data_IF_519624583147
#
_entry.id   IF_519624583147
#
_cell.length_a   1.000
_cell.length_b   1.000
_cell.length_c   1.000
_cell.angle_alpha   90.00
_cell.angle_beta   90.00
_cell.angle_gamma   90.00
#
_symmetry.space_group_name_H-M   'P 1'
#
loop_
_entity.id
_entity.type
_entity.pdbx_description
1 polymer ?
#
# COMPACT_ATOMS: atom_id res chain seq x y z
N UNK A 1 -36.15 43.05 -64.05
CA UNK A 1 -36.92 42.67 -63.10
C UNK A 1 -36.94 41.07 -63.30
N UNK A 2 -36.91 40.41 -63.89
CA UNK A 2 -36.63 38.95 -63.80
C UNK A 2 -35.18 38.64 -62.98
N UNK A 3 -34.58 38.94 -63.05
CA UNK A 3 -33.05 38.64 -62.64
C UNK A 3 -33.08 38.92 -60.84
N UNK A 4 -33.78 40.12 -60.62
CA UNK A 4 -33.91 40.35 -59.19
C UNK A 4 -35.24 39.32 -58.24
N UNK A 5 -36.01 39.08 -58.71
CA UNK A 5 -36.75 37.92 -58.63
C UNK A 5 -36.38 36.84 -58.49
N UNK A 6 -35.50 36.22 -59.34
CA UNK A 6 -34.74 35.00 -59.56
C UNK A 6 -33.59 34.69 -58.28
N UNK A 7 -33.07 35.65 -57.60
CA UNK A 7 -32.20 35.72 -56.71
C UNK A 7 -32.94 35.73 -55.71
N UNK A 8 -34.20 36.13 -55.29
CA UNK A 8 -34.98 36.01 -54.42
C UNK A 8 -35.77 34.92 -54.13
N UNK A 9 -35.88 34.08 -55.24
CA UNK A 9 -36.57 32.86 -54.97
C UNK A 9 -35.24 31.47 -54.53
N UNK A 10 -34.26 31.38 -55.27
CA UNK A 10 -32.98 31.09 -54.83
C UNK A 10 -33.00 30.95 -53.06
N UNK A 11 -32.86 32.80 -52.38
CA UNK A 11 -32.41 32.78 -51.50
C UNK A 11 -33.68 32.08 -50.60
N UNK A 12 -35.09 32.15 -50.74
CA UNK A 12 -35.69 31.52 -50.24
C UNK A 12 -36.18 30.04 -50.18
N UNK A 13 -35.58 29.48 -51.14
CA UNK A 13 -35.36 28.05 -50.64
C UNK A 13 -33.91 27.01 -50.35
N UNK A 14 -33.50 28.47 -50.24
CA UNK A 14 -32.19 27.95 -49.68
C UNK A 14 -31.74 27.97 -47.74
N UNK A 15 -33.03 29.46 -47.39
CA UNK A 15 -33.35 29.20 -46.64
C UNK A 15 -34.06 28.70 -45.70
N UNK A 16 -35.23 27.95 -46.55
CA UNK A 16 -35.66 26.83 -45.84
C UNK A 16 -35.46 25.16 -45.75
N UNK A 17 -34.49 25.08 -46.88
CA UNK A 17 -33.81 24.03 -46.79
C UNK A 17 -32.86 23.66 -45.14
N UNK A 18 -31.98 25.48 -45.08
CA UNK A 18 -31.25 25.13 -43.62
C UNK A 18 -32.00 25.63 -42.72
N UNK A 19 -33.02 26.09 -42.82
CA UNK A 19 -34.02 26.00 -41.31
C UNK A 19 -34.53 24.41 -40.94
N UNK A 20 -34.39 23.80 -41.63
CA UNK A 20 -35.03 22.40 -41.39
C UNK A 20 -33.81 21.86 -41.07
N UNK A 21 -32.92 21.90 -41.88
CA UNK A 21 -31.64 20.88 -41.72
C UNK A 21 -30.93 21.26 -40.15
N UNK A 22 -31.19 22.70 -39.81
CA UNK A 22 -31.21 23.14 -38.17
C UNK A 22 -31.68 22.59 -37.35
N UNK A 23 -33.25 22.85 -37.41
CA UNK A 23 -34.07 22.32 -36.76
C UNK A 23 -33.70 20.25 -36.57
N UNK A 24 -34.06 19.92 -37.67
CA UNK A 24 -33.63 18.31 -37.99
C UNK A 24 -32.64 18.20 -36.80
N UNK A 25 -31.55 18.78 -37.40
CA UNK A 25 -29.89 18.38 -36.86
C UNK A 25 -29.53 18.39 -35.41
N UNK A 26 -30.00 19.56 -35.33
CA UNK A 26 -30.07 20.20 -33.84
C UNK A 26 -30.71 20.09 -32.98
N UNK A 27 -31.96 19.08 -33.30
CA UNK A 27 -32.91 18.38 -32.20
C UNK A 27 -31.99 16.85 -32.33
N UNK A 28 -31.12 16.28 -33.19
CA UNK A 28 -30.35 14.85 -33.52
C UNK A 28 -29.00 15.27 -32.57
N UNK A 29 -28.55 16.31 -32.29
CA UNK A 29 -27.17 16.64 -31.82
C UNK A 29 -27.18 16.63 -30.60
N UNK A 30 -28.80 17.20 -29.87
CA UNK A 30 -29.04 17.76 -28.67
C UNK A 30 -29.28 16.28 -27.55
N UNK A 31 -30.26 15.74 -28.55
CA UNK A 31 -30.63 14.26 -27.95
C UNK A 31 -29.41 13.30 -27.90
N UNK A 32 -28.78 13.45 -29.30
CA UNK A 32 -27.78 12.18 -28.95
C UNK A 32 -26.69 12.67 -28.03
N UNK A 33 -26.30 14.31 -27.76
CA UNK A 33 -25.37 14.57 -26.31
C UNK A 33 -25.93 13.84 -24.93
N UNK A 34 -27.23 14.01 -24.74
CA UNK A 34 -28.07 13.55 -23.82
C UNK A 34 -28.11 12.28 -23.47
N UNK A 35 -28.16 11.33 -24.48
CA UNK A 35 -28.17 10.21 -24.52
C UNK A 35 -26.61 9.74 -24.55
N UNK A 36 -25.69 10.62 -24.47
CA UNK A 36 -24.13 9.92 -24.23
C UNK A 36 -23.54 10.14 -23.23
N UNK A 37 -24.24 11.46 -22.55
CA UNK A 37 -23.86 12.02 -21.70
C UNK A 37 -24.62 10.79 -20.22
N UNK A 38 -25.60 10.87 -20.39
CA UNK A 38 -26.28 9.86 -19.52
C UNK A 38 -25.65 8.61 -19.04
N UNK A 39 -25.11 7.93 -20.60
CA UNK A 39 -24.90 6.77 -20.10
C UNK A 39 -23.45 6.69 -19.89
N UNK A 40 -22.74 7.13 -20.27
CA UNK A 40 -21.38 8.19 -19.31
C UNK A 40 -21.26 7.89 -17.85
N UNK A 41 -22.28 9.01 -17.58
CA UNK A 41 -22.68 9.13 -16.47
C UNK A 41 -22.64 7.78 -15.60
N UNK A 42 -23.48 6.73 -15.79
CA UNK A 42 -24.24 5.70 -15.37
C UNK A 42 -23.10 4.77 -15.32
N UNK A 43 -22.01 4.14 -16.61
CA UNK A 43 -20.83 3.79 -16.36
C UNK A 43 -20.29 4.15 -15.30
N UNK A 44 -19.74 5.69 -15.25
CA UNK A 44 -19.12 6.04 -14.34
C UNK A 44 -19.76 5.78 -12.69
N UNK A 45 -20.94 5.95 -12.31
CA UNK A 45 -21.89 5.23 -11.44
C UNK A 45 -21.63 3.89 -10.90
N UNK A 46 -21.14 2.93 -11.66
CA UNK A 46 -21.55 1.44 -11.94
C UNK A 46 -19.90 1.06 -11.14
N UNK A 47 -18.83 1.74 -12.17
CA UNK A 47 -17.65 1.61 -11.57
C UNK A 47 -17.08 1.97 -10.22
N UNK A 48 -17.68 3.48 -9.89
CA UNK A 48 -17.37 3.76 -8.74
C UNK A 48 -18.11 2.93 -7.71
N UNK A 49 -19.01 2.28 -8.32
CA UNK A 49 -19.85 1.09 -6.80
C UNK A 49 -19.36 -0.14 -6.94
N UNK A 50 -18.43 -0.52 -8.38
CA UNK A 50 -17.89 -2.24 -8.02
C UNK A 50 -16.75 -1.64 -7.26
N UNK A 51 -16.07 -0.54 -7.37
CA UNK A 51 -14.71 -0.33 -6.58
C UNK A 51 -14.85 0.13 -5.35
N UNK A 52 -15.81 0.55 -5.22
CA UNK A 52 -16.24 0.44 -3.66
C UNK A 52 -16.47 -0.63 -2.74
N UNK A 53 -17.03 -1.70 -3.15
CA UNK A 53 -17.37 -3.04 -3.20
C UNK A 53 -16.52 -3.64 -3.25
N UNK A 54 -15.44 -3.44 -3.87
CA UNK A 54 -14.16 -4.79 -3.71
C UNK A 54 -13.42 -3.68 -2.41
N UNK A 55 -13.03 -2.37 -2.81
CA UNK A 55 -13.20 -2.16 -1.28
C UNK A 55 -13.06 -2.57 0.05
N UNK A 56 -14.55 -2.74 0.37
CA UNK A 56 -15.29 -2.74 1.36
C UNK A 56 -14.64 -4.30 1.98
N UNK A 57 -15.25 -5.11 0.96
CA UNK A 57 -14.64 -7.02 0.89
C UNK A 57 -12.76 -7.13 0.87
N UNK A 58 -12.18 -5.98 0.58
CA UNK A 58 -10.60 -6.04 0.91
C UNK A 58 -10.55 -5.89 2.29
N UNK A 59 -11.06 -4.44 2.55
CA UNK A 59 -10.68 -3.90 4.08
C UNK A 59 -11.21 -5.03 4.93
N UNK A 60 -12.78 -5.77 4.83
CA UNK A 60 -13.63 -6.77 5.60
C UNK A 60 -11.82 -7.37 5.23
N UNK A 61 -11.46 -8.53 4.43
CA UNK A 61 -10.59 -9.23 4.41
C UNK A 61 -9.18 -9.03 5.09
N UNK A 62 -9.38 -7.95 5.09
CA UNK A 62 -7.68 -7.69 5.65
C UNK A 62 -8.23 -7.41 7.54
N UNK A 63 -9.12 -7.12 7.73
CA UNK A 63 -9.79 -6.96 9.06
C UNK A 63 -9.66 -8.07 9.38
N UNK A 64 -10.43 -9.35 9.11
CA UNK A 64 -10.72 -10.55 9.21
C UNK A 64 -9.43 -11.52 9.25
N UNK A 65 -8.26 -11.46 8.19
CA UNK A 65 -6.80 -12.31 8.34
C UNK A 65 -6.00 -11.63 9.12
N UNK A 66 -6.16 -10.35 9.39
CA UNK A 66 -5.83 -9.60 10.53
C UNK A 66 -4.82 -9.89 11.32
N UNK A 67 -3.69 -10.62 10.56
CA UNK A 67 -2.35 -11.00 11.22
C UNK A 67 -0.77 -11.40 10.67
N UNK A 68 -1.22 -10.83 9.49
CA UNK A 68 0.10 -11.42 8.89
C UNK A 68 1.06 -10.48 7.67
N UNK A 69 0.52 -9.27 7.46
CA UNK A 69 1.44 -8.21 6.67
C UNK A 69 2.84 -7.61 7.00
N UNK A 70 2.61 -6.99 8.51
CA UNK A 70 3.81 -6.05 9.49
C UNK A 70 5.04 -7.87 9.32
N UNK A 71 4.18 -9.12 10.00
CA UNK A 71 5.26 -10.25 9.77
C UNK A 71 5.68 -10.96 8.74
N UNK A 72 4.93 -10.92 7.72
CA UNK A 72 5.29 -11.51 6.26
C UNK A 72 6.55 -10.03 5.72
N UNK A 73 6.59 -8.66 6.17
CA UNK A 73 7.18 -7.91 5.70
C UNK A 73 8.56 -7.90 6.23
N UNK A 74 8.56 -8.16 7.65
CA UNK A 74 9.55 -8.58 8.51
C UNK A 74 10.07 -9.29 8.11
N UNK A 75 9.59 -10.85 7.49
CA UNK A 75 10.33 -11.74 7.76
C UNK A 75 10.76 -11.86 6.06
N UNK A 76 10.45 -11.24 5.37
CA UNK A 76 10.99 -11.50 3.82
C UNK A 76 12.15 -9.57 4.34
N UNK A 77 11.74 -8.86 4.67
CA UNK A 77 13.04 -8.11 4.93
C UNK A 77 14.47 -8.77 5.60
N UNK A 78 13.99 -9.32 6.58
CA UNK A 78 15.04 -10.31 7.19
C UNK A 78 15.86 -11.15 6.15
N UNK A 79 14.99 -11.74 5.06
CA UNK A 79 15.21 -12.95 4.59
C UNK A 79 16.23 -12.39 3.18
N UNK A 80 15.99 -10.92 2.69
CA UNK A 80 16.64 -10.27 1.88
C UNK A 80 18.24 -9.68 2.27
N UNK A 81 18.15 -9.21 3.94
CA UNK A 81 19.04 -8.83 4.10
C UNK A 81 20.16 -10.62 4.81
N UNK A 82 19.47 -11.33 5.00
CA UNK A 82 19.88 -12.29 5.35
C UNK A 82 20.86 -13.02 4.31
N UNK A 83 22.11 -12.79 3.66
CA UNK A 83 23.01 -13.10 2.89
C UNK A 83 22.97 -14.67 2.75
N UNK A 84 23.77 -15.06 3.79
CA UNK A 84 24.23 -16.79 4.04
C UNK A 84 23.51 -17.33 5.08
N UNK A 85 22.07 -17.44 4.69
CA UNK A 85 20.69 -18.16 5.22
C UNK A 85 19.84 -17.94 5.21
N UNK A 86 19.10 -18.84 5.37
CA UNK A 86 17.53 -18.81 5.72
C UNK A 86 16.93 -18.41 6.49
N UNK A 87 15.42 -18.08 6.52
CA UNK A 87 14.52 -17.93 7.49
C UNK A 87 13.38 -18.77 7.30
N UNK A 88 12.67 -20.07 7.44
CA UNK A 88 11.73 -19.92 8.02
C UNK A 88 10.47 -20.56 9.25
N UNK A 89 9.37 -20.07 9.03
CA UNK A 89 8.26 -20.38 10.29
C UNK A 89 7.15 -21.10 10.05
N UNK A 90 7.27 -22.46 11.11
CA UNK A 90 6.56 -23.11 10.49
C UNK A 90 5.15 -23.50 11.64
N UNK A 91 3.86 -23.41 11.57
CA UNK A 91 2.78 -23.45 12.04
C UNK A 91 3.00 -24.87 13.21
N UNK A 92 2.06 -25.18 14.27
CA UNK A 92 2.22 -26.62 14.39
C UNK A 92 2.14 -27.76 14.11
N UNK A 93 1.31 -27.76 12.26
CA UNK A 93 1.26 -28.71 12.09
C UNK A 93 2.18 -28.61 10.81
N UNK A 94 3.10 -27.68 11.24
CA UNK A 94 4.88 -28.22 9.98
C UNK A 94 4.37 -27.69 8.75
N UNK A 95 3.56 -26.53 8.47
CA UNK A 95 3.46 -26.04 7.42
C UNK A 95 3.59 -24.92 7.33
N UNK A 96 4.43 -24.21 6.16
CA UNK A 96 4.93 -22.91 6.19
C UNK A 96 3.64 -22.01 5.95
N UNK A 97 4.15 -20.61 7.42
CA UNK A 97 3.27 -19.96 7.77
C UNK A 97 3.19 -18.31 6.84
N UNK A 98 4.69 -18.32 6.40
CA UNK A 98 4.74 -16.91 6.02
C UNK A 98 5.76 -17.38 4.59
N UNK A 99 5.20 -17.53 3.35
CA UNK A 99 5.99 -18.01 2.22
C UNK A 99 7.29 -16.32 1.65
N UNK A 100 8.24 -17.11 1.19
CA UNK A 100 9.03 -16.12 0.29
C UNK A 100 7.98 -15.68 -1.02
N UNK A 101 8.70 -14.04 -1.33
CA UNK A 101 8.12 -13.37 -2.31
C UNK A 101 8.26 -14.06 -3.71
N UNK A 102 7.17 -14.52 -4.20
CA UNK A 102 7.27 -14.84 -5.65
C UNK A 102 7.39 -16.61 -5.43
N UNK A 103 7.41 -17.16 -4.42
CA UNK A 103 7.40 -18.84 -4.53
C UNK A 103 5.94 -19.34 -4.03
N UNK A 104 5.82 -20.10 -4.52
CA UNK A 104 4.69 -20.71 -4.75
C UNK A 104 4.75 -21.76 -2.97
N UNK A 105 3.25 -22.00 -3.06
CA UNK A 105 3.05 -22.78 -1.39
C UNK A 105 3.34 -24.22 -1.36
N UNK A 106 4.67 -24.27 -0.26
CA UNK A 106 5.22 -25.89 -0.14
C UNK A 106 4.21 -26.47 0.65
N UNK A 107 3.16 -27.13 0.75
CA UNK A 107 2.22 -28.01 1.58
C UNK A 107 3.44 -29.29 1.77
N UNK A 108 3.57 -29.55 2.78
CA UNK A 108 4.44 -30.76 3.25
C UNK A 108 6.22 -30.44 3.14
N UNK A 109 6.39 -29.87 4.38
CA UNK A 109 7.90 -30.37 4.37
C UNK A 109 7.92 -31.33 5.26
N UNK A 110 7.86 -32.43 4.67
CA UNK A 110 8.13 -33.88 5.44
C UNK A 110 9.73 -33.48 6.26
N UNK A 111 10.08 -33.03 6.36
CA UNK A 111 11.05 -32.82 7.65
C UNK A 111 11.17 -33.70 9.35
N UNK A 112 11.83 -34.89 9.30
CA UNK A 112 11.98 -35.50 10.44
C UNK A 112 12.21 -34.30 11.68
N UNK A 113 13.01 -33.66 11.30
CA UNK A 113 14.22 -32.48 12.32
C UNK A 113 12.60 -31.80 12.74
N UNK A 114 12.05 -31.29 11.96
CA UNK A 114 10.47 -30.30 11.90
C UNK A 114 9.76 -30.81 13.15
N UNK A 115 9.27 -31.99 12.74
CA UNK A 115 8.15 -32.94 13.88
C UNK A 115 8.86 -33.44 15.28
N UNK A 116 10.17 -33.66 15.17
CA UNK A 116 10.99 -33.73 16.39
C UNK A 116 10.80 -32.53 17.27
N UNK A 117 11.31 -31.58 16.60
CA UNK A 117 11.18 -30.45 17.55
C UNK A 117 9.47 -29.96 17.91
N UNK A 118 8.40 -30.40 17.17
CA UNK A 118 7.27 -30.07 17.57
C UNK A 118 7.05 -31.19 18.68
N UNK A 119 7.31 -32.14 18.38
CA UNK A 119 6.82 -33.31 19.07
C UNK A 119 7.60 -33.46 20.65
N UNK A 120 9.30 -33.01 20.27
CA UNK A 120 9.81 -32.85 21.98
C UNK A 120 9.74 -31.47 22.20
N UNK A 121 8.93 -30.44 21.81
CA UNK A 121 9.34 -29.15 22.41
C UNK A 121 10.52 -28.66 22.33
N UNK A 122 12.08 -29.32 22.42
CA UNK A 122 13.16 -28.85 22.46
C UNK A 122 14.03 -28.43 21.24
N UNK A 123 14.61 -27.28 21.24
CA UNK A 123 15.28 -26.81 20.27
C UNK A 123 16.25 -27.91 19.98
N UNK A 124 15.85 -27.81 18.43
CA UNK A 124 16.66 -29.05 18.34
C UNK A 124 18.01 -28.45 17.08
N UNK A 125 19.44 -28.58 16.72
CA UNK A 125 20.60 -28.17 15.87
C UNK A 125 20.77 -29.30 15.21
N UNK A 126 21.55 -29.07 14.25
CA UNK A 126 21.84 -30.78 13.29
C UNK A 126 23.03 -29.75 11.96
N UNK A 127 23.34 -30.42 11.30
CA UNK A 127 23.83 -30.15 10.12
C UNK A 127 23.36 -31.20 8.87
N UNK A 128 23.40 -30.20 8.08
CA UNK A 128 22.48 -31.05 6.67
C UNK A 128 23.79 -30.72 5.77
N UNK A 129 23.43 -31.31 4.61
CA UNK A 129 24.12 -31.17 3.57
C UNK A 129 23.45 -30.74 2.35
N UNK A 130 23.29 -29.52 1.72
CA UNK A 130 22.98 -29.39 0.87
C UNK A 130 23.12 -28.84 -0.68
N UNK A 131 23.59 -29.97 -1.20
CA UNK A 131 23.89 -30.28 -2.69
C UNK A 131 25.58 -30.61 -1.64
N UNK A 132 26.76 -29.83 -1.90
CA UNK A 132 27.96 -29.88 -1.45
C UNK A 132 28.49 -29.19 -0.40
N UNK A 133 27.22 -28.69 -0.01
CA UNK A 133 27.97 -27.22 1.17
C UNK A 133 26.75 -27.56 2.46
N UNK A 134 27.53 -27.57 3.45
CA UNK A 134 27.46 -27.49 4.86
C UNK A 134 26.36 -26.49 5.53
N UNK A 135 25.34 -26.96 5.79
CA UNK A 135 24.38 -26.11 5.96
C UNK A 135 24.00 -26.49 7.81
N UNK A 136 24.05 -25.48 8.37
CA UNK A 136 23.89 -25.68 10.09
C UNK A 136 22.28 -24.65 10.14
N UNK A 137 21.41 -25.57 10.64
CA UNK A 137 19.81 -25.31 10.83
C UNK A 137 19.82 -26.24 12.21
N UNK A 138 18.96 -24.67 12.55
CA UNK A 138 18.16 -24.55 14.05
C UNK A 138 16.84 -24.58 13.85
N UNK A 139 16.46 -25.38 14.83
CA UNK A 139 14.93 -25.26 15.00
C UNK A 139 14.38 -25.15 16.17
N UNK A 140 13.98 -23.79 16.31
CA UNK A 140 13.23 -22.83 17.52
C UNK A 140 11.55 -23.46 17.99
N UNK A 141 11.54 -24.19 18.61
CA UNK A 141 9.79 -23.94 19.12
C UNK A 141 9.64 -22.72 19.63
N UNK A 142 8.36 -22.11 18.94
CA UNK A 142 7.77 -21.03 19.23
C UNK A 142 6.49 -21.04 20.37
N UNK A 143 7.13 -20.61 21.53
CA UNK A 143 6.50 -21.41 22.86
C UNK A 143 5.16 -20.20 22.80
N UNK A 144 3.87 -20.54 23.63
CA UNK A 144 2.79 -19.80 23.80
C UNK A 144 2.49 -19.36 25.13
N UNK A 145 3.31 -18.25 25.27
CA UNK A 145 3.54 -17.57 26.32
C UNK A 145 1.94 -16.85 26.67
N UNK A 146 1.92 -16.67 27.81
CA UNK A 146 0.99 -15.74 28.63
C UNK A 146 0.26 -14.56 27.95
N UNK A 147 1.99 -13.65 27.26
CA UNK A 147 1.16 -12.83 26.22
C UNK A 147 0.97 -12.73 25.03
N UNK A 148 1.33 -14.49 24.52
CA UNK A 148 0.42 -14.73 23.32
C UNK A 148 -0.84 -15.10 23.30
N UNK A 149 -1.73 -15.41 24.03
CA UNK A 149 -2.87 -15.20 24.51
C UNK A 149 -3.80 -14.94 24.46
N UNK A 150 -3.22 -13.25 24.25
CA UNK A 150 -4.44 -12.19 24.00
C UNK A 150 -4.96 -12.67 22.84
N UNK A 151 -4.33 -12.77 21.22
CA UNK A 151 -4.56 -13.14 19.88
C UNK A 151 -4.31 -14.91 19.13
N UNK A 152 -4.18 -15.65 20.15
CA UNK A 152 -3.78 -17.32 19.58
C UNK A 152 -4.84 -17.81 20.91
N UNK A 153 -4.82 -18.73 20.86
CA UNK A 153 -5.61 -20.00 21.33
C UNK A 153 -5.03 -20.51 22.75
N UNK A 154 -5.32 -20.98 23.76
CA UNK A 154 -4.46 -21.36 24.59
C UNK A 154 -4.49 -23.03 25.25
N UNK A 155 -4.71 -23.82 24.29
CA UNK A 155 -5.11 -24.93 23.81
C UNK A 155 -3.84 -26.02 23.94
N UNK A 156 -2.92 -25.42 23.35
CA UNK A 156 -1.72 -25.58 22.79
C UNK A 156 -0.10 -24.94 23.31
N UNK A 157 0.32 -25.75 23.94
CA UNK A 157 1.70 -25.08 24.36
C UNK A 157 2.99 -24.72 23.08
N UNK A 158 2.68 -24.60 21.75
CA UNK A 158 3.56 -23.94 21.08
C UNK A 158 2.59 -23.94 19.94
N UNK A 159 2.98 -22.62 19.64
CA UNK A 159 2.68 -22.00 17.99
C UNK A 159 2.70 -22.80 16.84
N UNK A 160 4.59 -22.76 16.86
CA UNK A 160 4.83 -23.31 15.68
C UNK A 160 6.27 -23.48 16.11
N UNK A 161 7.33 -23.46 15.15
CA UNK A 161 8.56 -23.35 14.77
C UNK A 161 9.17 -22.13 13.99
N UNK A 162 10.23 -21.45 14.47
CA UNK A 162 11.25 -21.21 13.83
C UNK A 162 12.58 -21.81 13.53
N UNK A 163 12.67 -21.87 11.99
CA UNK A 163 14.08 -22.47 11.62
C UNK A 163 14.88 -21.29 10.74
N UNK A 164 15.65 -21.56 11.39
CA UNK A 164 17.12 -20.46 11.31
C UNK A 164 17.94 -21.91 9.98
N UNK A 165 18.66 -21.48 9.14
CA UNK A 165 19.59 -22.29 8.18
C UNK A 165 20.28 -21.65 7.71
N UNK A 166 21.81 -21.84 8.05
CA UNK A 166 22.33 -20.60 7.87
C UNK A 166 23.96 -21.76 6.98
N UNK A 167 24.92 -21.18 6.14
CA UNK A 167 25.76 -21.54 5.00
C UNK A 167 27.27 -21.09 6.17
N UNK A 168 27.99 -21.82 7.04
CA UNK A 168 28.64 -21.25 7.82
C UNK A 168 30.03 -21.16 6.50
N UNK A 169 30.49 -21.88 5.77
CA UNK A 169 31.30 -21.76 4.58
C UNK A 169 31.13 -20.52 3.77
N UNK A 170 29.88 -19.62 3.79
CA UNK A 170 29.62 -18.12 3.50
C UNK A 170 30.17 -17.01 4.33
N UNK A 171 30.31 -17.51 5.42
CA UNK A 171 31.06 -16.52 6.20
C UNK A 171 32.49 -16.76 6.18
N UNK A 172 33.09 -17.21 5.74
CA UNK A 172 34.23 -17.33 5.82
C UNK A 172 35.27 -16.19 5.49
N UNK A 173 35.66 -15.08 6.15
CA UNK A 173 36.23 -14.11 5.56
C UNK A 173 37.75 -14.64 6.18
N UNK A 174 38.70 -13.15 5.43
CA UNK A 174 40.06 -13.34 5.94
C UNK A 174 40.40 -12.88 6.92
N UNK A 175 39.67 -12.23 7.40
CA UNK A 175 40.18 -11.58 9.30
C UNK A 175 38.54 -12.14 10.13
N UNK A 176 39.13 -12.10 11.09
CA UNK A 176 38.04 -12.02 12.69
C UNK A 176 37.29 -11.05 12.63
N UNK A 177 37.99 -9.76 12.52
CA UNK A 177 37.45 -8.33 12.68
C UNK A 177 36.20 -8.59 11.32
N UNK A 178 36.92 -8.87 10.17
CA UNK A 178 35.71 -8.77 8.99
C UNK A 178 34.37 -9.66 9.47
N UNK A 179 34.63 -10.89 9.89
CA UNK A 179 33.90 -12.15 10.24
C UNK A 179 32.74 -11.15 11.19
N UNK A 180 33.30 -10.66 12.73
CA UNK A 180 32.96 -9.78 13.53
C UNK A 180 31.40 -8.69 13.13
N UNK A 181 31.72 -8.14 11.99
CA UNK A 181 31.28 -6.99 11.40
C UNK A 181 29.98 -7.26 10.87
N UNK A 182 30.60 -8.21 10.30
CA UNK A 182 29.63 -9.05 9.10
C UNK A 182 28.49 -9.57 10.39
N UNK A 183 28.79 -10.32 11.64
CA UNK A 183 27.83 -10.64 12.36
C UNK A 183 26.77 -9.73 13.07
N UNK A 184 27.78 -9.22 13.45
CA UNK A 184 26.71 -7.38 13.96
C UNK A 184 25.76 -6.93 12.81
N UNK A 185 26.61 -6.80 11.98
CA UNK A 185 25.52 -6.14 10.49
C UNK A 185 24.33 -7.03 10.47
N UNK A 186 24.46 -8.24 10.68
CA UNK A 186 23.51 -8.91 9.99
C UNK A 186 22.12 -9.09 11.23
N UNK A 187 23.08 -9.47 12.40
CA UNK A 187 22.00 -9.11 13.45
C UNK A 187 21.10 -7.88 13.93
N UNK A 188 22.14 -6.32 13.34
CA UNK A 188 21.61 -5.56 13.09
C UNK A 188 20.53 -4.89 12.53
N UNK A 189 20.90 -5.50 10.87
CA UNK A 189 19.54 -5.59 10.03
C UNK A 189 17.93 -6.08 10.83
N UNK A 190 17.95 -7.43 11.19
CA UNK A 190 17.46 -7.83 11.69
C UNK A 190 16.59 -6.94 12.89
N UNK A 191 16.94 -6.23 13.62
CA UNK A 191 16.70 -5.28 14.59
C UNK A 191 16.03 -4.46 13.88
N UNK A 192 17.13 -3.67 12.93
CA UNK A 192 16.63 -2.73 11.95
C UNK A 192 15.22 -2.88 11.22
N UNK A 193 15.28 -4.02 11.28
CA UNK A 193 14.21 -4.61 9.95
C UNK A 193 12.71 -4.42 10.93
N UNK A 194 12.94 -5.12 12.38
CA UNK A 194 12.44 -5.29 13.02
C UNK A 194 11.40 -3.76 13.21
N UNK A 195 12.39 -2.77 13.93
CA UNK A 195 12.21 -1.38 13.83
C UNK A 195 11.37 -0.51 12.72
N UNK A 196 11.38 -0.83 11.74
CA UNK A 196 10.91 -0.06 10.01
C UNK A 196 9.31 -1.26 10.32
N UNK A 197 9.51 -2.38 10.57
CA UNK A 197 8.02 -2.92 10.78
C UNK A 197 7.18 -2.44 11.54
N UNK A 198 7.57 -2.12 12.90
CA UNK A 198 6.71 -1.23 14.06
C UNK A 198 6.56 0.07 13.39
N UNK A 199 7.65 0.83 12.75
CA UNK A 199 6.75 2.33 12.38
C UNK A 199 5.69 2.08 11.51
N UNK A 200 6.02 1.10 10.33
CA UNK A 200 4.97 0.92 9.42
C UNK A 200 3.77 0.70 10.03
N UNK A 201 3.55 -0.40 11.02
CA UNK A 201 2.55 -0.41 12.15
C UNK A 201 2.12 1.20 12.90
N UNK A 202 3.08 1.75 12.81
CA UNK A 202 2.83 3.57 13.19
C UNK A 202 2.63 2.92 14.86
N UNK A 203 3.24 2.23 15.59
CA UNK A 203 3.26 2.00 16.87
C UNK A 203 4.63 2.02 17.50
N UNK A 204 5.24 3.39 17.20
CA UNK A 204 6.45 4.01 17.59
C UNK A 204 5.87 3.79 18.65
N UNK A 205 5.67 3.65 19.77
CA UNK A 205 5.56 4.04 21.61
C UNK A 205 6.25 2.15 21.95
N UNK A 206 6.01 1.23 20.77
CA UNK A 206 6.53 -0.14 21.09
C UNK A 206 7.73 -0.60 20.53
N UNK A 207 8.51 0.45 20.20
CA UNK A 207 9.97 0.99 19.96
C UNK A 207 10.50 0.06 21.36
N UNK A 208 9.98 0.80 22.04
CA UNK A 208 10.78 0.75 24.15
C UNK A 208 10.58 -0.47 24.13
N UNK A 209 9.81 -1.59 23.93
CA UNK A 209 9.41 -2.98 23.77
C UNK A 209 10.46 -3.72 23.00
N UNK A 210 10.78 -3.06 21.83
CA UNK A 210 11.71 -3.82 21.16
C UNK A 210 13.17 -3.59 21.63
N UNK A 211 13.36 -2.34 21.81
CA UNK A 211 14.88 -2.08 22.82
C UNK A 211 15.04 -2.86 23.85
N UNK A 212 13.87 -2.83 24.92
CA UNK A 212 14.18 -3.69 25.93
C UNK A 212 14.39 -4.74 25.88
N UNK A 213 13.56 -5.35 25.10
CA UNK A 213 13.57 -7.37 24.55
C UNK A 213 15.13 -7.43 23.76
N UNK A 214 15.40 -6.45 23.15
CA UNK A 214 16.89 -6.70 22.54
C UNK A 214 17.69 -6.73 23.47
N UNK A 215 17.85 -5.33 24.78
CA UNK A 215 18.55 -5.48 26.27
C UNK A 215 18.46 -7.20 26.60
N UNK A 216 17.55 -7.51 26.51
CA UNK A 216 17.93 -8.92 27.46
C UNK A 216 18.72 -10.23 26.77
N UNK A 217 19.09 -9.73 25.70
CA UNK A 217 20.32 -10.64 24.67
C UNK A 217 21.81 -10.35 25.15
N UNK A 218 22.01 -11.40 26.22
CA UNK A 218 22.93 -11.33 27.26
C UNK A 218 24.71 -10.26 26.00
N UNK A 219 25.03 -10.31 24.65
CA UNK A 219 25.70 -9.63 24.16
C UNK A 219 25.20 -8.55 23.13
N UNK A 220 24.10 -7.79 23.12
CA UNK A 220 23.73 -6.67 22.88
C UNK A 220 23.51 -5.67 24.66
N UNK A 221 24.52 -4.49 24.61
CA UNK A 221 24.71 -4.06 25.93
C UNK A 221 23.45 -2.82 25.37
N UNK A 222 23.40 -1.88 23.99
CA UNK A 222 22.80 -0.91 23.74
C UNK A 222 21.88 -0.82 22.44
N UNK A 223 20.78 -0.45 22.70
CA UNK A 223 19.80 -0.12 21.18
C UNK A 223 19.24 1.11 21.17
N UNK A 224 19.66 2.10 20.44
CA UNK A 224 19.38 3.39 20.44
C UNK A 224 19.18 3.56 18.86
N UNK A 225 18.11 4.79 18.70
CA UNK A 225 17.39 5.56 17.58
C UNK A 225 17.86 6.60 17.63
N UNK A 226 19.25 7.70 16.80
CA UNK A 226 18.72 8.68 16.79
C UNK A 226 17.90 9.37 15.56
N UNK A 227 17.17 10.32 15.84
CA UNK A 227 16.44 10.54 14.29
C UNK A 227 17.16 11.63 13.32
N UNK A 228 16.73 12.13 12.34
CA UNK A 228 17.29 12.83 11.49
C UNK A 228 18.05 14.09 11.86
N UNK A 229 17.61 14.48 12.95
CA UNK A 229 18.06 15.76 13.38
C UNK A 229 18.90 15.53 14.34
N UNK A 230 19.83 14.36 14.72
CA UNK A 230 21.07 14.20 15.71
C UNK A 230 20.04 13.83 16.72
N UNK A 231 19.42 14.13 17.45
CA UNK A 231 18.62 13.59 18.97
C UNK A 231 18.35 12.20 18.94
N UNK A 232 18.18 11.38 20.33
CA UNK A 232 17.67 10.40 20.69
C UNK A 232 16.44 10.10 20.55
N UNK A 233 15.72 9.62 19.43
CA UNK A 233 14.48 9.47 19.46
C UNK A 233 14.38 8.01 20.06
N UNK A 234 14.69 7.33 20.38
CA UNK A 234 14.07 5.51 21.20
C UNK A 234 15.28 4.98 21.75
N UNK A 235 14.89 4.67 23.16
CA UNK A 235 15.79 4.03 23.95
C UNK A 235 16.50 4.78 24.99
N UNK A 236 17.18 4.41 25.90
CA UNK A 236 17.80 4.76 26.98
C UNK A 236 18.76 5.78 26.29
N UNK A 237 18.82 8.01 27.15
CA UNK A 237 19.41 8.10 26.52
C UNK A 237 20.99 7.67 27.99
N UNK A 238 21.65 7.06 26.96
CA UNK A 238 22.97 6.48 27.77
C UNK A 238 24.50 7.19 27.11
N UNK A 239 25.13 7.74 27.49
CA UNK A 239 26.11 8.27 26.86
C UNK A 239 26.46 9.00 25.31
N UNK A 240 25.61 10.32 24.96
CA UNK A 240 25.41 10.37 23.96
C UNK A 240 26.70 10.40 22.98
N UNK A 241 26.15 9.89 22.35
CA UNK A 241 27.31 10.18 21.09
C UNK A 241 26.84 11.37 20.19
N UNK A 242 27.75 12.34 20.06
CA UNK A 242 28.19 13.42 19.49
C UNK A 242 27.12 13.74 18.32
N UNK A 243 26.47 14.75 18.63
CA UNK A 243 25.33 15.06 17.06
C UNK A 243 26.27 15.10 16.15
N UNK A 244 27.18 15.76 16.08
CA UNK A 244 27.93 15.86 14.28
C UNK A 244 28.34 14.71 13.77
N UNK A 245 28.31 13.58 14.90
CA UNK A 245 29.10 12.30 14.37
C UNK A 245 27.50 11.93 13.47
N UNK A 246 26.32 11.91 14.13
CA UNK A 246 25.13 11.21 13.53
C UNK A 246 24.85 12.24 12.26
N UNK A 247 25.23 13.49 12.12
CA UNK A 247 25.13 14.33 10.98
C UNK A 247 25.33 13.87 10.11
N UNK A 248 27.15 13.63 10.78
CA UNK A 248 27.89 13.12 9.41
C UNK A 248 27.93 11.77 8.59
N UNK A 249 27.15 10.96 9.56
CA UNK A 249 26.50 9.45 9.11
C UNK A 249 25.48 9.66 7.96
N UNK A 250 24.69 10.76 8.49
CA UNK A 250 22.98 10.94 7.78
C UNK A 250 23.66 11.75 6.15
N UNK A 251 24.32 12.52 6.51
CA UNK A 251 24.85 13.40 4.91
C UNK A 251 25.81 12.69 4.38
N UNK A 252 26.37 11.66 4.28
CA UNK A 252 27.27 10.88 3.57
C UNK A 252 26.24 9.91 2.57
N UNK A 253 24.80 9.87 2.89
CA UNK A 253 24.10 9.20 2.38
C UNK A 253 24.32 7.41 2.10
N UNK A 254 25.34 7.10 3.18
CA UNK A 254 25.50 5.68 2.45
C UNK A 254 24.45 4.81 3.42
N UNK A 255 23.84 3.57 2.41
CA UNK A 255 23.42 2.83 2.71
C UNK A 255 24.29 1.63 3.76
N UNK A 256 25.56 1.80 3.50
CA UNK A 256 26.25 1.23 4.18
C UNK A 256 26.70 1.42 5.43
N UNK A 257 26.76 -0.05 6.14
CA UNK A 257 27.14 -0.06 8.15
C UNK A 257 28.46 0.98 8.38
N UNK A 258 28.28 1.43 9.75
CA UNK A 258 29.72 2.36 10.23
C UNK A 258 29.87 1.47 11.46
N UNK A 259 30.96 0.92 11.61
CA UNK A 259 31.26 0.02 12.93
C UNK A 259 32.36 1.15 13.34
N UNK A 260 32.36 1.16 14.66
CA UNK A 260 33.25 1.74 15.51
C UNK A 260 33.94 0.17 16.51
N UNK A 261 35.16 0.67 17.13
CA UNK A 261 35.67 -0.11 17.95
C UNK A 261 35.93 0.90 19.56
N UNK A 262 34.98 0.45 20.57
CA UNK A 262 34.75 1.22 21.83
C UNK A 262 34.78 0.53 22.93
N UNK A 263 36.66 0.19 23.02
CA UNK A 263 37.09 -0.29 24.30
C UNK A 263 36.96 -1.90 23.92
N UNK A 264 36.15 -2.40 24.52
CA UNK A 264 35.16 -4.06 24.77
C UNK A 264 33.91 -3.89 23.99
N UNK A 265 33.84 -2.99 23.25
CA UNK A 265 32.66 -3.11 22.67
C UNK A 265 32.67 -2.67 21.04
N UNK A 266 31.87 -3.22 20.26
CA UNK A 266 31.71 -3.19 18.53
C UNK A 266 30.71 -1.91 18.84
N UNK A 267 30.34 -1.01 18.00
CA UNK A 267 28.94 -0.09 17.74
C UNK A 267 28.89 -0.21 16.56
N UNK A 268 27.66 -0.42 15.71
CA UNK A 268 27.12 -0.74 15.17
C UNK A 268 26.22 0.67 14.59
N UNK A 269 26.38 1.36 13.05
CA UNK A 269 25.62 2.34 13.36
C UNK A 269 24.80 1.88 11.91
N UNK A 270 23.93 1.61 11.94
CA UNK A 270 22.65 1.32 10.97
C UNK A 270 22.09 2.60 10.13
N UNK A 271 22.24 3.35 9.39
CA UNK A 271 21.33 4.30 8.46
C UNK A 271 19.85 4.07 7.90
N UNK A 272 18.96 4.49 8.75
CA UNK A 272 17.60 4.20 7.82
C UNK A 272 17.09 5.14 7.07
N UNK A 273 16.57 4.35 5.94
CA UNK A 273 16.74 5.06 4.74
C UNK A 273 15.14 5.54 4.72
N UNK A 274 14.68 6.34 4.05
CA UNK A 274 13.58 6.86 3.98
C UNK A 274 12.69 6.24 2.31
N UNK A 275 12.73 4.74 2.43
CA UNK A 275 11.90 4.20 1.33
C UNK A 275 10.96 4.74 1.12
N UNK A 276 10.40 4.32 -0.17
CA UNK A 276 9.00 4.84 -0.49
C UNK A 276 7.75 4.38 0.23
N UNK A 277 8.23 3.33 1.06
CA UNK A 277 7.04 2.76 1.91
C UNK A 277 6.84 3.40 3.18
N UNK A 278 7.60 4.42 3.51
CA UNK A 278 8.15 5.34 4.63
C UNK A 278 7.65 6.88 4.50
N UNK A 279 7.77 7.32 3.01
CA UNK A 279 7.21 8.20 3.07
C UNK A 279 6.03 8.72 2.99
N UNK A 280 5.04 7.74 3.41
CA UNK A 280 3.63 7.76 3.45
C UNK A 280 3.33 8.88 4.63
N UNK A 281 3.90 8.78 5.34
CA UNK A 281 4.04 8.92 6.78
C UNK A 281 5.21 10.34 6.87
N UNK A 282 6.20 9.97 6.19
CA UNK A 282 7.28 10.75 6.48
C UNK A 282 7.29 11.97 5.74
N UNK A 283 6.99 12.12 4.60
CA UNK A 283 6.99 12.80 3.46
C UNK A 283 8.61 12.26 2.43
N UNK A 284 8.54 12.65 1.38
CA UNK A 284 9.82 12.43 0.34
C UNK A 284 10.91 13.75 0.68
N UNK A 285 10.79 14.87 1.40
CA UNK A 285 11.96 15.55 1.54
C UNK A 285 12.85 15.64 2.10
N UNK A 286 13.45 14.09 2.70
CA UNK A 286 14.50 14.09 3.36
C UNK A 286 14.92 12.70 3.13
N UNK A 287 16.52 12.36 2.29
CA UNK A 287 16.87 10.80 2.18
C UNK A 287 16.50 9.74 3.08
N UNK A 288 16.68 10.32 4.18
CA UNK A 288 17.34 9.62 5.86
C UNK A 288 16.47 9.67 6.68
N UNK A 289 15.81 8.66 7.86
CA UNK A 289 15.09 9.12 8.88
C UNK A 289 15.62 9.06 10.22
N UNK A 290 17.00 8.79 10.05
CA UNK A 290 17.43 8.73 11.13
C UNK A 290 18.74 7.61 11.39
N UNK A 291 19.26 7.16 12.75
CA UNK A 291 20.16 6.21 12.68
C UNK A 291 19.77 5.22 13.69
N UNK A 292 20.30 3.72 13.48
CA UNK A 292 19.95 3.09 14.22
C UNK A 292 21.37 2.69 15.10
N UNK A 293 21.70 2.76 16.59
CA UNK A 293 22.93 2.49 17.19
C UNK A 293 23.07 1.42 18.05
N UNK A 294 23.56 0.43 17.91
CA UNK A 294 23.94 -1.20 18.22
C UNK A 294 25.39 -1.09 18.91
N UNK A 295 25.37 -1.35 20.84
CA UNK A 295 26.53 -1.61 21.08
C UNK A 295 26.79 -3.56 21.63
N UNK A 296 27.91 -4.04 20.85
CA UNK A 296 27.70 -5.40 21.12
C UNK A 296 28.77 -5.47 21.82
N UNK A 297 29.06 -6.14 22.51
CA UNK A 297 30.09 -7.08 23.64
C UNK A 297 31.52 -7.65 22.79
N UNK A 298 32.41 -7.25 21.91
CA UNK A 298 33.57 -7.68 21.38
C UNK A 298 33.90 -8.88 21.76
N UNK A 299 34.26 -9.20 22.68
CA UNK A 299 34.59 -10.71 23.49
C UNK A 299 33.25 -11.83 23.32
N UNK A 300 32.18 -11.39 23.18
CA UNK A 300 31.12 -12.35 22.53
C UNK A 300 31.34 -12.02 21.35
N UNK A 301 31.23 -11.30 20.40
CA UNK A 301 31.53 -11.11 18.71
C UNK A 301 32.68 -12.10 18.55
N UNK A 302 33.89 -12.40 18.95
CA UNK A 302 34.97 -12.46 18.71
C UNK A 302 34.97 -14.19 18.90
N UNK A 303 34.06 -14.43 19.56
CA UNK A 303 33.51 -16.11 20.06
C UNK A 303 32.94 -16.24 19.24
N UNK A 304 32.12 -15.97 18.39
CA UNK A 304 31.32 -16.03 16.95
C UNK A 304 32.15 -16.19 15.92
N UNK A 305 32.95 -15.79 15.88
CA UNK A 305 33.85 -15.82 14.79
C UNK A 305 34.21 -16.88 14.46
N UNK A 306 35.06 -17.77 15.71
CA UNK A 306 35.01 -18.66 16.06
C UNK A 306 34.49 -19.91 16.15
N UNK A 307 33.35 -19.79 16.44
CA UNK A 307 32.43 -20.98 16.27
C UNK A 307 30.72 -20.47 15.32
N UNK A 308 31.26 -19.89 14.17
CA UNK A 308 29.91 -19.48 13.24
C UNK A 308 28.81 -20.39 12.81
N UNK A 309 28.52 -21.74 12.99
CA UNK A 309 27.76 -22.88 12.92
C UNK A 309 27.33 -22.81 14.51
N UNK A 310 27.57 -22.52 15.38
CA UNK A 310 26.15 -23.07 16.69
C UNK A 310 26.32 -21.62 17.31
N UNK A 311 27.42 -20.90 17.68
CA UNK A 311 27.03 -20.02 18.26
C UNK A 311 26.34 -18.41 18.20
N UNK A 312 27.00 -18.13 16.59
CA UNK A 312 25.91 -17.26 15.60
C UNK A 312 24.87 -17.15 15.67
N UNK A 313 24.78 -18.70 15.21
CA UNK A 313 23.02 -19.09 14.86
C UNK A 313 22.19 -18.91 15.59
N UNK A 314 23.24 -19.18 16.81
CA UNK A 314 22.20 -18.71 17.85
C UNK A 314 21.39 -17.57 18.54
N UNK A 315 23.07 -16.61 18.28
CA UNK A 315 22.80 -15.11 18.35
C UNK A 315 21.90 -14.80 17.05
N UNK A 316 21.91 -14.65 15.60
CA UNK A 316 20.78 -14.20 15.13
C UNK A 316 19.78 -14.81 15.49
N UNK A 317 19.66 -16.29 15.55
CA UNK A 317 18.33 -16.80 16.03
C UNK A 317 17.78 -16.19 16.94
N UNK A 318 18.53 -15.78 18.70
CA UNK A 318 17.34 -15.35 19.36
C UNK A 318 17.67 -13.48 18.93
N UNK A 319 18.01 -12.63 18.22
CA UNK A 319 17.93 -11.49 17.75
C UNK A 319 16.45 -11.12 16.79
N UNK A 320 16.47 -12.22 16.01
CA UNK A 320 15.62 -12.49 14.72
C UNK A 320 13.85 -13.15 15.79
N UNK A 321 14.10 -13.85 16.59
CA UNK A 321 12.93 -14.50 17.49
C UNK A 321 12.15 -13.32 18.42
N UNK A 322 13.48 -12.23 18.78
CA UNK A 322 12.68 -10.73 19.38
C UNK A 322 12.39 -10.01 18.62
N UNK A 323 12.71 -9.50 17.52
CA UNK A 323 12.31 -9.19 16.17
C UNK A 323 10.82 -9.33 15.93
N UNK A 324 10.71 -10.57 16.23
CA UNK A 324 9.50 -11.72 15.19
C UNK A 324 8.30 -11.08 16.37
N UNK A 325 8.61 -11.45 18.01
CA UNK A 325 7.79 -11.43 18.56
C UNK A 325 7.40 -9.92 19.22
N UNK A 326 8.22 -8.87 18.94
CA UNK A 326 7.94 -7.46 19.29
C UNK A 326 6.46 -7.50 18.17
N UNK A 327 6.86 -7.71 16.54
CA UNK A 327 5.88 -7.60 15.95
C UNK A 327 4.42 -8.46 15.82
N UNK A 328 4.91 -9.77 16.78
CA UNK A 328 3.65 -10.23 17.39
C UNK A 328 2.78 -9.36 18.66
N UNK A 329 3.60 -8.86 19.11
CA UNK A 329 2.87 -8.41 20.51
C UNK A 329 2.49 -6.79 19.91
N UNK A 330 2.95 -6.20 19.22
CA UNK A 330 2.28 -5.16 17.96
C UNK A 330 1.05 -5.52 17.66
N UNK A 331 0.97 -6.48 17.45
CA UNK A 331 0.07 -7.37 16.67
C UNK A 331 -1.40 -6.74 17.20
N UNK A 332 -2.38 -5.71 16.16
CA UNK A 332 -3.93 -5.52 15.69
C UNK A 332 -3.99 -4.27 15.20
N UNK A 333 -3.01 -3.34 15.22
CA UNK A 333 -3.35 -2.22 14.39
C UNK A 333 -2.54 -1.98 13.01
N UNK A 334 -3.02 -1.64 11.85
CA UNK A 334 -2.63 -0.76 10.59
C UNK A 334 -2.36 -2.12 9.33
N UNK A 335 -2.41 -3.04 9.40
CA UNK A 335 -2.86 -3.51 8.00
C UNK A 335 -3.81 -3.35 7.41
N UNK A 336 -5.14 -2.67 7.98
CA UNK A 336 -6.07 -2.37 7.17
C UNK A 336 -5.45 -0.74 7.16
N UNK A 337 -4.87 0.25 7.15
CA UNK A 337 -4.47 1.46 7.32
C UNK A 337 -3.42 1.13 6.32
N UNK A 338 -2.57 0.82 6.20
CA UNK A 338 -1.68 0.30 5.01
C UNK A 338 -2.48 0.22 3.89
N UNK A 339 -3.35 -0.82 3.67
CA UNK A 339 -4.36 -1.29 2.63
C UNK A 339 -5.02 -0.20 2.34
N UNK A 340 -5.81 1.24 3.35
CA UNK A 340 -6.27 1.70 3.19
C UNK A 340 -5.66 3.30 2.45
N UNK A 341 -4.28 3.45 2.71
CA UNK A 341 -3.53 3.89 2.31
C UNK A 341 -3.24 3.67 0.77
N UNK A 342 -2.50 2.57 0.66
CA UNK A 342 -2.55 2.12 -0.74
C UNK A 342 -3.65 2.11 -1.72
N UNK A 343 -4.99 2.27 -1.44
CA UNK A 343 -6.03 2.02 -2.17
C UNK A 343 -6.01 3.98 -2.29
N UNK A 344 -6.10 4.75 -1.26
CA UNK A 344 -5.75 5.97 -1.54
C UNK A 344 -4.98 6.16 -2.32
N UNK A 345 -3.73 6.17 -2.90
CA UNK A 345 -2.97 6.20 -4.04
C UNK A 345 -3.50 5.75 -5.69
N UNK A 346 -4.69 5.58 -5.84
CA UNK A 346 -5.44 5.03 -7.10
C UNK A 346 -5.47 6.48 -7.48
N UNK A 347 -5.13 6.88 -8.55
CA UNK A 347 -5.70 7.88 -9.14
C UNK A 347 -7.74 7.84 -9.46
N UNK A 348 -8.22 6.75 -9.77
CA UNK A 348 -9.23 6.57 -9.84
C UNK A 348 -10.17 7.10 -8.46
N UNK A 349 -9.59 7.45 -7.36
CA UNK A 349 -10.34 7.23 -6.16
C UNK A 349 -9.61 8.79 -5.88
N UNK A 350 -10.94 9.75 -5.96
CA UNK A 350 -10.26 11.44 -5.44
C UNK A 350 -9.87 11.36 -3.96
N UNK A 351 -11.36 10.68 -3.07
CA UNK A 351 -11.05 10.09 -1.46
C UNK A 351 -11.40 8.93 -0.81
N UNK A 352 -10.83 8.50 -0.58
CA UNK A 352 -11.22 7.18 0.64
C UNK A 352 -10.90 7.43 2.10
N UNK A 353 -12.69 7.39 2.76
CA UNK A 353 -12.39 7.70 4.10
C UNK A 353 -13.00 6.30 4.80
N UNK A 354 -12.88 6.28 6.12
CA UNK A 354 -13.23 5.24 7.11
C UNK A 354 -13.65 5.65 8.21
N UNK A 355 -15.43 5.86 8.58
CA UNK A 355 -15.38 6.27 9.64
C UNK A 355 -15.82 5.14 10.71
N UNK A 356 -15.72 4.98 11.99
CA UNK A 356 -16.51 4.62 13.06
C UNK A 356 -17.55 5.11 12.92
N UNK A 357 -18.87 4.26 13.84
CA UNK A 357 -20.21 4.25 14.25
C UNK A 357 -20.26 5.75 14.85
N UNK A 358 -19.32 6.58 15.52
CA UNK A 358 -19.39 7.12 16.48
C UNK A 358 -19.40 8.99 15.08
N UNK A 359 -19.07 8.47 13.99
CA UNK A 359 -18.78 9.14 13.15
C UNK A 359 -17.07 10.01 13.16
N UNK A 360 -16.33 9.66 13.54
CA UNK A 360 -14.72 9.48 13.85
C UNK A 360 -13.97 8.81 12.37
N UNK A 361 -13.52 9.97 11.74
CA UNK A 361 -12.70 9.30 10.91
C UNK A 361 -11.25 8.68 11.01
N UNK A 362 -11.39 7.05 10.45
CA UNK A 362 -10.46 6.64 11.06
C UNK A 362 -8.84 6.40 10.29
N UNK A 363 -7.99 5.12 10.38
CA UNK A 363 -6.88 5.18 9.43
C UNK A 363 -6.68 6.58 8.91
N UNK A 364 -6.31 7.74 9.62
CA UNK A 364 -5.75 8.87 9.12
C UNK A 364 -4.32 9.46 9.86
N UNK A 365 -3.80 10.03 9.53
CA UNK A 365 -2.99 10.84 10.46
C UNK A 365 -2.49 12.76 9.71
N UNK A 366 -3.08 13.59 10.54
CA UNK A 366 -3.62 13.79 12.08
C UNK A 366 -4.92 13.06 12.60
N UNK A 367 -4.98 12.73 13.74
CA UNK A 367 -6.80 12.05 13.74
C UNK A 367 -7.24 13.39 14.30
N UNK A 368 -8.39 13.79 14.49
CA UNK A 368 -9.34 13.08 13.62
C UNK A 368 -10.48 14.40 13.06
N UNK A 369 -10.62 14.39 12.04
CA UNK A 369 -11.49 15.56 11.36
C UNK A 369 -13.26 14.13 11.59
N UNK A 370 -14.41 14.91 11.89
CA UNK A 370 -15.41 14.28 12.16
C UNK A 370 -16.80 14.96 10.87
N UNK A 371 -17.02 13.66 10.44
CA UNK A 371 -18.54 14.54 10.07
C UNK A 371 -19.81 14.05 11.16
N UNK A 372 -20.52 14.84 11.14
CA UNK A 372 -21.50 14.44 12.80
C UNK A 372 -22.55 13.69 11.81
N UNK A 373 -22.82 14.23 11.11
CA UNK A 373 -24.18 13.78 9.86
C UNK A 373 -24.14 11.93 9.65
N UNK A 374 -22.86 11.77 9.79
CA UNK A 374 -22.58 10.08 9.49
C UNK A 374 -22.66 9.36 10.91
N UNK A 375 -22.47 9.95 12.24
CA UNK A 375 -23.00 9.51 13.40
C UNK A 375 -24.63 8.95 13.49
N UNK A 376 -25.45 9.45 12.38
CA UNK A 376 -26.59 9.29 12.52
C UNK A 376 -27.02 8.32 11.86
N UNK A 377 -25.85 7.71 10.73
CA UNK A 377 -25.99 6.79 9.60
C UNK A 377 -25.97 4.97 10.55
N UNK A 378 -25.24 5.49 11.98
CA UNK A 378 -24.90 3.96 12.48
C UNK A 378 -26.19 3.89 13.37
N UNK A 379 -26.74 5.25 13.99
CA UNK A 379 -28.57 5.14 14.70
C UNK A 379 -29.67 4.89 14.11
N UNK A 380 -29.63 5.23 12.74
CA UNK A 380 -30.43 4.81 11.49
C UNK A 380 -30.49 3.10 11.16
N UNK A 381 -30.02 2.51 11.51
CA UNK A 381 -29.11 1.00 11.33
C UNK A 381 -29.38 0.69 9.68
N UNK A 382 -29.01 1.55 9.25
CA UNK A 382 -29.11 1.65 7.81
C UNK A 382 -27.81 0.60 7.21
N UNK A 383 -27.80 -0.50 7.09
CA UNK A 383 -27.37 -1.37 6.65
C UNK A 383 -27.37 -1.73 4.40
N UNK A 384 -27.46 -0.06 4.43
CA UNK A 384 -27.60 -0.51 2.61
C UNK A 384 -26.62 1.04 2.41
N UNK A 385 -25.92 0.87 1.06
CA UNK A 385 -25.20 1.78 0.39
C UNK A 385 -26.08 2.96 -0.03
N UNK A 386 -25.53 3.85 0.48
CA UNK A 386 -26.52 5.83 0.05
C UNK A 386 -25.60 6.40 -0.77
N UNK A 387 -26.12 7.08 -2.11
CA UNK A 387 -25.35 7.85 -2.76
C UNK A 387 -25.72 9.07 -3.19
N UNK A 388 -25.12 10.20 -3.21
CA UNK A 388 -25.49 11.51 -3.59
C UNK A 388 -24.64 12.21 -4.14
N UNK A 389 -24.91 13.05 -4.39
CA UNK A 389 -23.75 13.96 -5.37
C UNK A 389 -23.43 15.28 -4.39
N UNK A 390 -22.22 15.85 -4.42
CA UNK A 390 -21.26 16.62 -3.23
C UNK A 390 -20.70 17.92 -4.02
N UNK A 391 -21.30 19.23 -4.47
CA UNK A 391 -19.98 20.11 -4.25
C UNK A 391 -18.71 19.97 -3.85
N UNK A 392 -17.60 20.47 -4.06
CA UNK A 392 -16.65 20.89 -2.82
C UNK A 392 -15.62 21.66 -3.53
N UNK A 393 -15.57 22.73 -2.71
CA UNK A 393 -14.39 23.75 -3.58
C UNK A 393 -14.28 24.08 -5.43
N UNK A 394 -15.79 24.08 -5.56
CA UNK A 394 -16.24 24.17 -6.68
C UNK A 394 -16.51 23.30 -7.89
N UNK A 395 -16.00 21.80 -7.45
CA UNK A 395 -15.80 20.67 -8.67
C UNK A 395 -17.00 19.90 -7.54
N UNK A 396 -17.78 19.02 -8.22
CA UNK A 396 -18.72 18.28 -8.58
C UNK A 396 -18.42 17.00 -8.39
N UNK A 397 -18.73 16.13 -7.06
CA UNK A 397 -18.51 14.65 -6.81
C UNK A 397 -19.31 13.71 -6.28
N UNK A 398 -19.14 12.66 -6.54
CA UNK A 398 -20.17 11.23 -6.26
C UNK A 398 -20.04 10.89 -5.17
N UNK A 399 -20.79 10.69 -4.18
CA UNK A 399 -20.02 10.04 -2.93
C UNK A 399 -20.96 9.34 -2.45
N UNK A 400 -20.35 7.64 -2.23
CA UNK A 400 -21.02 6.79 -1.99
C UNK A 400 -20.40 6.22 -0.52
N UNK A 401 -21.04 5.79 0.44
CA UNK A 401 -21.39 5.47 1.71
C UNK A 401 -21.85 4.00 1.63
N UNK A 402 -20.80 3.26 2.04
CA UNK A 402 -20.98 1.64 1.95
C UNK A 402 -20.40 1.03 3.68
N UNK A 403 -21.93 0.38 4.10
CA UNK A 403 -21.68 0.22 5.47
C UNK A 403 -21.10 -0.93 5.79
N UNK A 404 -20.60 -1.05 6.82
CA UNK A 404 -19.83 -2.50 7.29
C UNK A 404 -20.57 -3.36 8.12
N UNK A 405 -21.30 -4.38 8.29
CA UNK A 405 -22.29 -4.84 9.55
C UNK A 405 -20.71 -5.64 10.15
N UNK A 406 -21.60 -5.00 12.01
CA UNK A 406 -20.42 -6.24 12.69
C UNK A 406 -21.73 -7.70 13.07
N UNK A 407 -20.60 -8.86 11.80
CA UNK A 407 -21.52 -9.73 11.74
C UNK A 407 -20.93 -10.46 13.04
N UNK A 408 -21.64 -11.93 13.15
CA UNK A 408 -20.49 -12.57 14.08
C UNK A 408 -19.24 -13.01 14.28
N UNK A 409 -19.01 -12.99 13.31
CA UNK A 409 -17.50 -13.67 13.20
C UNK A 409 -16.46 -12.03 13.31
N UNK A 410 -17.17 -10.50 13.31
CA UNK A 410 -16.23 -9.41 14.13
C UNK A 410 -16.62 -9.08 15.76
N UNK A 411 -17.56 -10.37 15.92
CA UNK A 411 -17.35 -9.72 17.51
C UNK A 411 -16.29 -10.66 18.59
N UNK A 412 -15.52 -11.07 17.80
CA UNK A 412 -14.38 -11.98 18.12
C UNK A 412 -13.00 -10.45 18.80
N UNK A 413 -13.09 -9.31 18.17
CA UNK A 413 -12.39 -8.42 18.11
C UNK A 413 -12.82 -6.84 18.47
N UNK A 414 -14.23 -6.93 17.85
CA UNK A 414 -15.49 -5.98 18.04
C UNK A 414 -16.49 -6.03 19.00
N UNK A 415 -16.56 -5.56 19.92
CA UNK A 415 -17.91 -5.99 20.93
C UNK A 415 -19.62 -6.27 20.29
N UNK A 416 -20.84 -6.53 20.87
CA UNK A 416 -22.05 -6.47 20.00
C UNK A 416 -22.34 -5.09 20.27
N UNK A 417 -22.06 -4.32 20.67
CA UNK A 417 -22.92 -3.33 21.11
C UNK A 417 -23.46 -2.42 19.85
N UNK A 418 -22.93 -2.99 18.61
CA UNK A 418 -23.42 -1.56 17.70
C UNK A 418 -23.78 -3.06 16.32
N UNK A 419 -24.77 -2.66 15.76
CA UNK A 419 -25.03 -3.51 14.20
C UNK A 419 -23.89 -3.38 13.34
N UNK A 420 -23.35 -2.05 13.08
CA UNK A 420 -22.74 -1.67 12.29
C UNK A 420 -21.08 -1.45 12.56
N UNK A 421 -20.19 -1.40 11.88
CA UNK A 421 -18.87 -1.25 12.70
C UNK A 421 -18.15 -0.19 12.18
N UNK A 422 -18.28 0.14 10.71
CA UNK A 422 -17.57 1.42 10.03
C UNK A 422 -18.59 1.47 8.58
N UNK A 423 -18.04 2.88 8.20
CA UNK A 423 -19.11 3.33 6.90
C UNK A 423 -17.89 3.90 6.19
N UNK A 424 -17.57 3.27 5.12
CA UNK A 424 -16.44 3.68 4.34
C UNK A 424 -17.23 4.45 3.18
N UNK A 425 -16.73 5.87 2.70
CA UNK A 425 -16.80 6.53 1.55
C UNK A 425 -16.00 6.47 0.85
N UNK A 426 -16.34 6.79 -0.15
CA UNK A 426 -15.75 6.67 -1.31
C UNK A 426 -16.00 8.03 -2.60
N UNK A 427 -15.20 8.73 -2.38
CA UNK A 427 -15.59 10.06 -3.47
C UNK A 427 -14.25 10.03 -4.98
N UNK A 428 -15.37 10.50 -5.68
CA UNK A 428 -14.70 10.54 -7.53
C UNK A 428 -15.45 11.75 -8.15
N UNK A 429 -14.70 12.14 -8.87
CA UNK A 429 -14.67 13.58 -8.97
C UNK A 429 -15.00 13.64 -10.65
N UNK A 430 -16.53 14.41 -10.52
CA UNK A 430 -17.15 14.32 -12.11
C UNK A 430 -16.54 15.74 -13.35
N UNK A 431 -15.06 16.23 -12.82
CA UNK A 431 -14.62 16.76 -13.54
C UNK A 431 -13.79 16.40 -15.21
N UNK A 432 -13.45 14.98 -14.70
CA UNK A 432 -12.57 13.78 -15.84
C UNK A 432 -13.72 14.28 -16.73
N UNK A 433 -15.46 13.63 -15.98
CA UNK A 433 -16.36 13.22 -17.22
C UNK A 433 -16.80 14.77 -17.65
N UNK A 434 -17.32 15.59 -16.52
CA UNK A 434 -17.79 16.99 -17.40
C UNK A 434 -17.10 17.60 -18.52
N UNK A 435 -15.38 17.72 -18.39
CA UNK A 435 -14.37 17.42 -19.49
C UNK A 435 -14.87 16.87 -20.59
N UNK A 436 -15.06 15.51 -20.35
CA UNK A 436 -15.08 14.60 -21.48
C UNK A 436 -16.58 15.02 -22.32
N UNK A 437 -17.22 15.04 -21.54
CA UNK A 437 -18.71 15.49 -21.64
C UNK A 437 -18.60 16.41 -22.88
N UNK A 438 -17.80 17.86 -22.08
CA UNK A 438 -17.44 19.16 -23.14
C UNK A 438 -17.08 18.79 -24.54
N UNK A 439 -15.84 18.53 -24.37
CA UNK A 439 -15.06 18.12 -25.61
C UNK A 439 -15.89 17.04 -26.53
N UNK A 440 -16.49 16.07 -26.28
CA UNK A 440 -18.20 15.21 -26.94
C UNK A 440 -18.73 16.55 -27.60
N UNK A 441 -19.33 17.26 -27.00
CA UNK A 441 -20.47 18.27 -26.93
C UNK A 441 -19.50 19.21 -28.43
N UNK A 442 -18.49 19.73 -27.98
CA UNK A 442 -17.80 20.71 -28.84
C UNK A 442 -17.45 20.04 -30.32
N UNK A 443 -16.99 18.73 -30.15
CA UNK A 443 -16.82 17.83 -31.16
C UNK A 443 -18.10 17.82 -32.27
N UNK A 444 -19.30 17.44 -31.62
CA UNK A 444 -20.30 17.15 -32.21
C UNK A 444 -21.17 18.46 -32.81
N UNK A 445 -20.92 19.49 -32.25
CA UNK A 445 -21.25 20.64 -32.53
C UNK A 445 -20.61 21.46 -33.47
N UNK A 446 -19.06 20.70 -33.43
CA UNK A 446 -17.95 21.32 -34.70
C UNK A 446 -18.12 20.31 -36.28
N UNK A 447 -18.74 18.95 -35.97
CA UNK A 447 -19.48 17.97 -36.89
C UNK A 447 -20.38 18.62 -37.56
N UNK A 448 -21.22 19.11 -36.47
CA UNK A 448 -23.02 19.61 -37.13
C UNK A 448 -22.52 20.85 -37.95
N UNK A 449 -21.67 21.65 -37.70
CA UNK A 449 -21.42 23.19 -38.84
C UNK A 449 -20.68 22.71 -40.04
N UNK A 450 -19.55 21.91 -39.71
CA UNK A 450 -19.14 21.22 -41.02
C UNK A 450 -19.83 20.48 -42.00
N UNK A 451 -20.89 19.91 -41.53
CA UNK A 451 -21.74 18.99 -42.18
C UNK A 451 -22.90 20.39 -42.80
N UNK A 452 -23.21 20.94 -41.91
CA UNK A 452 -23.91 21.58 -42.98
C UNK A 452 -23.54 22.55 -43.89
N UNK A 453 -22.50 22.91 -43.54
CA UNK A 453 -21.69 23.80 -44.33
C UNK A 453 -21.75 22.98 -45.90
N UNK A 454 -20.71 21.67 -45.37
CA UNK A 454 -20.93 20.69 -47.14
C UNK A 454 -22.11 20.33 -47.57
N UNK A 455 -23.13 20.69 -46.36
CA UNK A 455 -24.27 20.72 -47.40
C UNK A 455 -25.29 21.84 -48.44
N UNK A 456 -24.79 22.91 -47.13
CA UNK A 456 -24.78 24.10 -48.54
C UNK A 456 -24.05 24.73 -49.53
N UNK A 457 -22.71 24.08 -49.34
CA UNK A 457 -22.03 23.93 -50.76
C UNK A 457 -22.39 23.21 -51.58
N UNK A 458 -22.62 21.97 -51.65
CA UNK A 458 -23.50 20.85 -52.24
C UNK A 458 -24.59 21.19 -52.97
N UNK A 459 -25.46 22.00 -52.15
CA UNK A 459 -26.75 22.50 -52.65
C UNK A 459 -26.35 23.66 -53.66
N UNK A 460 -25.84 24.35 -52.63
CA UNK A 460 -25.32 25.91 -53.92
C UNK A 460 -24.53 25.36 -55.55
N UNK A 461 -23.79 25.05 -55.24
CA UNK A 461 -22.84 23.93 -56.70
C UNK A 461 -24.11 23.24 -57.73
N UNK A 462 -24.92 22.15 -57.24
CA UNK A 462 -26.05 21.78 -58.12
C UNK A 462 -27.08 22.57 -58.42
N UNK A 463 -27.74 23.63 -57.27
CA UNK A 463 -28.53 24.70 -57.61
C UNK A 463 -28.22 25.58 -58.94
N UNK A 464 -26.79 25.54 -59.10
CA UNK A 464 -25.90 26.93 -59.87
C UNK A 464 -25.58 25.89 -61.30
N UNK A 465 -25.33 24.32 -61.28
CA UNK A 465 -25.16 23.64 -62.55
C UNK A 465 -26.28 23.77 -63.01
N UNK A 466 -27.61 22.47 -62.49
CA UNK A 466 -28.10 21.83 -62.80
C UNK A 466 -29.46 22.40 -62.78
N UNK A 467 -29.65 23.62 -62.16
CA UNK A 467 -31.06 24.28 -62.55
C UNK A 467 -30.63 25.57 -62.91
N UNK A 468 -29.98 26.59 -62.67
CA UNK A 468 -29.72 27.99 -62.67
C UNK A 468 -29.16 27.86 -64.55
N UNK A 469 -27.62 27.23 -64.51
CA UNK A 469 -27.03 27.77 -66.07
C UNK A 469 -28.05 27.03 -67.14
N UNK A 470 -28.64 25.79 -66.74
CA UNK A 470 -29.55 25.25 -68.11
C UNK A 470 -30.61 25.84 -68.33
N UNK A 471 -31.22 26.95 -67.26
CA UNK A 471 -32.86 27.56 -67.33
C UNK A 471 -32.44 29.13 -68.20
N UNK A 472 -31.26 29.32 -68.01
CA UNK A 472 -30.54 30.52 -68.50
C UNK A 472 -30.36 30.28 -70.09
N UNK A 473 -29.73 29.03 -70.30
CA UNK A 473 -29.37 28.56 -71.81
C UNK A 473 -30.78 28.59 -72.64
N UNK A 474 -31.88 28.03 -71.84
CA UNK A 474 -33.18 27.95 -72.20
C UNK A 474 -33.97 29.43 -73.05
N UNK A 475 -33.80 30.67 -71.77
CA UNK A 475 -34.30 31.62 -71.51
C UNK A 475 -33.47 32.55 -72.90
N UNK A 476 -32.54 32.46 -73.17
CA UNK A 476 -31.49 32.97 -74.29
C UNK A 476 -32.24 32.36 -75.59
N UNK A 477 -32.64 31.22 -76.11
CA UNK A 477 -33.15 31.07 -77.18
C UNK A 477 -34.55 31.42 -77.69
N UNK A 478 -35.38 31.62 -76.32
CA UNK A 478 -36.55 32.41 -76.16
C UNK A 478 -36.37 33.98 -76.46
N UNK A 479 -35.67 34.47 -76.22
CA UNK A 479 -35.35 36.17 -76.24
C UNK A 479 -35.05 36.07 -77.86
N UNK A 480 -34.84 35.34 -78.81
CA UNK A 480 -34.50 35.82 -80.37
C UNK A 480 -35.81 35.70 -80.63
#
# INVERSE_FOLDING_TARGET
>A
MLRAIRTRLELKILLLLIAVLITGFGTFVVWQIQSESETLLQKHQEEVRLFTETIVSGIRSVMMTGKAPLTYEFLNDARRNLKFGSLTIYDRFGREVFLREGEGVIYNVDDPILRRTLESRAMISTMMKDGEKDVFTRYEPLANRPECWRCHERDHEIRGVLQLALEPGAIRTTSDKEATRQMAGAMGDVLASAFRTIMLGGQGEQMDTLTASALEIPWIQRVQVYSKDGYVAFGLETDDIPEDKILEILETNRTAHHFEDVGKMLRLFIPLENQERCQVCHGAKFPMRGVMVIDFKSDSLMRYANDPSKIFTAALQATTFEGFRSIMLVGRANSVRYFVDELRAIPTVHTLHVFDNDGNERFLNPQPRMRPQLASFGEKKENKPVEFFETKDGEEYMVRLSPIPNEVRCYTCHGKSHELRAVVEVSASLNAINAEINRLMWTSVGAAIATLFLVWLVIRVFMSTVVIKPVQSIEGVASK
#
